data_IF_224212920247
#
_entry.id   IF_224212920247
#
_cell.length_a   1.000
_cell.length_b   1.000
_cell.length_c   1.000
_cell.angle_alpha   90.00
_cell.angle_beta   90.00
_cell.angle_gamma   90.00
#
_symmetry.space_group_name_H-M   'P 1'
#
loop_
_entity.id
_entity.type
_entity.pdbx_description
1 polymer ?
#
# COMPACT_ATOMS: atom_id res chain seq x y z
N UNK A 1 -32.00 17.03 -72.22
CA UNK A 1 -31.85 18.14 -70.53
C UNK A 1 -32.40 17.13 -69.59
N UNK A 2 -31.59 16.41 -68.45
CA UNK A 2 -32.31 15.57 -67.35
C UNK A 2 -31.02 16.01 -66.21
N UNK A 3 -31.50 16.66 -65.12
CA UNK A 3 -31.43 17.08 -64.17
C UNK A 3 -31.69 15.90 -62.96
N UNK A 4 -30.49 15.38 -63.02
CA UNK A 4 -30.62 14.67 -61.70
C UNK A 4 -30.54 14.94 -60.26
N UNK A 5 -31.18 14.65 -59.08
CA UNK A 5 -31.13 14.58 -57.90
C UNK A 5 -30.34 14.17 -57.31
N UNK A 6 -29.46 14.49 -56.82
CA UNK A 6 -28.31 13.77 -55.47
C UNK A 6 -28.92 14.11 -54.68
N UNK A 7 -29.54 13.00 -53.48
CA UNK A 7 -29.90 12.87 -52.53
C UNK A 7 -28.67 12.29 -51.42
N UNK A 8 -28.15 13.86 -50.84
CA UNK A 8 -27.00 13.05 -49.79
C UNK A 8 -27.88 12.51 -48.44
N UNK A 9 -27.64 11.52 -48.31
CA UNK A 9 -27.80 10.73 -46.26
C UNK A 9 -26.92 10.96 -45.89
N UNK A 10 -27.26 11.95 -45.12
CA UNK A 10 -26.80 12.75 -44.06
C UNK A 10 -26.95 11.41 -42.98
N UNK A 11 -25.77 10.11 -42.61
CA UNK A 11 -25.78 9.56 -41.49
C UNK A 11 -25.67 10.04 -40.42
N UNK A 12 -26.61 10.51 -39.53
CA UNK A 12 -25.93 10.79 -37.86
C UNK A 12 -26.09 9.77 -37.04
N UNK A 13 -24.29 9.93 -37.12
CA UNK A 13 -24.01 8.95 -35.86
C UNK A 13 -24.31 9.56 -33.84
N UNK A 14 -25.13 9.24 -33.39
CA UNK A 14 -25.64 9.21 -32.49
C UNK A 14 -24.87 8.44 -31.33
N UNK A 15 -23.89 9.21 -30.88
CA UNK A 15 -23.04 8.64 -30.22
C UNK A 15 -23.63 8.33 -28.78
N UNK A 16 -24.18 7.69 -28.48
CA UNK A 16 -24.79 7.50 -27.02
C UNK A 16 -23.73 7.19 -25.98
N UNK A 17 -23.33 8.28 -25.47
CA UNK A 17 -22.45 7.76 -24.42
C UNK A 17 -23.24 7.81 -22.86
N UNK A 18 -23.51 6.52 -22.71
CA UNK A 18 -24.13 5.97 -21.12
C UNK A 18 -23.22 6.95 -20.62
N UNK A 19 -23.80 7.84 -19.64
CA UNK A 19 -23.18 8.04 -18.48
C UNK A 19 -23.38 7.02 -17.75
N UNK A 20 -22.37 6.06 -17.00
CA UNK A 20 -22.42 5.89 -15.86
C UNK A 20 -22.74 6.72 -14.47
N UNK A 21 -23.48 6.31 -14.49
CA UNK A 21 -24.00 7.00 -13.02
C UNK A 21 -23.13 5.90 -11.94
N UNK A 22 -22.38 6.72 -11.06
CA UNK A 22 -22.05 6.28 -9.65
C UNK A 22 -23.34 5.30 -9.04
N UNK A 23 -22.96 4.31 -8.67
CA UNK A 23 -24.17 3.60 -8.17
C UNK A 23 -24.33 4.09 -6.55
N UNK A 24 -25.46 4.96 -6.37
CA UNK A 24 -25.22 5.32 -5.09
C UNK A 24 -26.27 4.15 -4.16
N UNK A 25 -24.91 3.70 -3.05
CA UNK A 25 -25.88 3.10 -1.93
C UNK A 25 -26.56 3.83 -1.03
N UNK A 26 -27.91 3.80 -1.17
CA UNK A 26 -28.79 4.22 0.09
C UNK A 26 -29.02 3.16 1.36
N UNK A 27 -28.34 3.72 1.98
CA UNK A 27 -28.31 2.59 3.82
C UNK A 27 -29.59 3.64 4.64
N UNK A 28 -30.22 2.67 4.96
CA UNK A 28 -31.18 3.44 5.73
C UNK A 28 -30.62 3.20 7.51
N UNK A 29 -30.27 3.49 8.13
CA UNK A 29 -29.51 3.83 9.19
C UNK A 29 -30.68 3.66 10.34
N UNK A 30 -31.78 3.73 9.69
CA UNK A 30 -32.82 4.02 11.12
C UNK A 30 -32.79 2.54 11.49
N UNK A 31 -32.62 1.42 10.75
CA UNK A 31 -33.15 0.13 11.40
C UNK A 31 -31.26 -0.50 11.63
N UNK A 32 -30.42 0.20 11.72
CA UNK A 32 -28.77 -0.18 11.91
C UNK A 32 -29.53 -0.59 13.42
N UNK A 33 -28.93 -1.97 13.67
CA UNK A 33 -28.66 -3.06 15.12
C UNK A 33 -27.25 -2.85 15.37
N UNK A 34 -27.02 -1.44 16.35
CA UNK A 34 -25.56 -1.95 16.57
C UNK A 34 -25.64 -2.82 17.72
N UNK A 35 -25.20 -4.21 17.22
CA UNK A 35 -24.76 -5.47 17.96
C UNK A 35 -23.17 -5.12 17.61
N UNK A 36 -22.10 -5.16 18.79
CA UNK A 36 -20.66 -5.61 18.31
C UNK A 36 -20.41 -6.92 17.84
N UNK A 37 -21.44 -7.86 18.30
CA UNK A 37 -21.32 -9.32 17.71
C UNK A 37 -21.81 -9.39 16.19
N UNK A 38 -22.22 -8.74 15.92
CA UNK A 38 -23.07 -9.25 14.45
C UNK A 38 -21.88 -9.02 12.95
N UNK A 39 -20.44 -8.19 13.76
CA UNK A 39 -19.23 -7.81 12.74
C UNK A 39 -18.35 -8.57 12.86
N UNK A 40 -18.38 -9.55 13.96
CA UNK A 40 -17.21 -10.03 14.42
C UNK A 40 -17.67 -11.73 15.02
N UNK A 41 -17.15 -12.21 13.84
CA UNK A 41 -17.67 -13.69 14.35
C UNK A 41 -16.24 -14.10 15.39
N UNK A 42 -15.40 -13.46 15.60
CA UNK A 42 -14.08 -13.57 16.51
C UNK A 42 -13.49 -12.63 16.24
N UNK A 43 -12.61 -12.56 18.03
CA UNK A 43 -11.59 -11.41 18.21
C UNK A 43 -10.78 -11.57 19.20
N UNK A 44 -9.09 -11.75 18.47
CA UNK A 44 -8.26 -12.19 19.32
C UNK A 44 -7.49 -10.39 19.57
N UNK A 45 -7.04 -10.65 20.64
CA UNK A 45 -6.40 -9.64 21.69
C UNK A 45 -4.83 -10.05 21.77
N UNK A 46 -3.90 -9.07 21.12
CA UNK A 46 -2.23 -9.83 20.85
C UNK A 46 -1.78 -8.61 21.70
N UNK A 47 -1.06 -9.03 22.32
CA UNK A 47 -0.05 -7.59 23.32
C UNK A 47 1.03 -8.15 22.99
N UNK A 48 1.89 -6.88 22.38
CA UNK A 48 2.67 -7.11 21.86
C UNK A 48 4.13 -7.25 22.95
N UNK A 49 4.69 -7.72 22.67
CA UNK A 49 6.04 -7.62 23.63
C UNK A 49 6.99 -6.31 23.96
N UNK A 50 6.78 -6.30 24.98
CA UNK A 50 7.65 -4.57 25.68
C UNK A 50 9.40 -4.73 26.02
N UNK A 51 10.09 -4.55 25.06
CA UNK A 51 11.37 -4.42 24.99
C UNK A 51 11.73 -3.00 25.08
N UNK A 52 12.94 -2.79 26.09
CA UNK A 52 13.95 -1.87 25.29
C UNK A 52 13.68 -1.01 23.51
N UNK A 53 13.62 -2.43 22.87
CA UNK A 53 13.58 -1.97 21.47
C UNK A 53 12.45 -2.36 20.34
N UNK A 54 11.87 -2.85 21.55
CA UNK A 54 9.92 -3.23 21.05
C UNK A 54 8.99 -2.03 21.44
N UNK A 55 9.47 -0.75 21.96
CA UNK A 55 8.92 0.25 22.27
C UNK A 55 7.95 1.16 21.08
N UNK A 56 6.77 1.36 21.17
CA UNK A 56 5.87 1.68 20.39
C UNK A 56 5.69 3.07 20.88
N UNK A 57 6.04 4.26 19.64
CA UNK A 57 5.41 5.53 19.98
C UNK A 57 4.72 6.03 19.30
N UNK A 58 4.26 5.64 17.68
CA UNK A 58 2.91 6.05 16.97
C UNK A 58 2.95 5.23 16.43
N UNK A 59 2.14 3.90 15.62
CA UNK A 59 1.74 3.04 14.85
C UNK A 59 0.75 4.07 13.23
N UNK A 60 1.82 4.04 12.40
CA UNK A 60 1.67 4.80 11.19
C UNK A 60 0.81 3.50 10.11
N UNK A 61 1.26 1.95 10.03
CA UNK A 61 0.73 0.99 9.59
C UNK A 61 1.02 -0.49 9.95
N UNK A 62 0.24 -1.28 10.22
CA UNK A 62 0.40 -2.76 10.58
C UNK A 62 -0.15 -3.56 9.09
N UNK A 63 0.68 -4.48 9.21
CA UNK A 63 0.52 -5.41 8.39
C UNK A 63 0.87 -6.81 8.89
N UNK A 64 -0.23 -7.95 8.78
CA UNK A 64 -0.35 -8.90 9.27
C UNK A 64 -0.43 -9.77 7.97
N UNK A 65 0.78 -11.08 8.28
CA UNK A 65 0.49 -12.28 7.71
C UNK A 65 0.44 -13.50 8.66
N UNK A 66 -0.14 -14.44 7.82
CA UNK A 66 0.09 -16.33 9.02
C UNK A 66 0.87 -15.99 9.64
N UNK A 67 2.23 -15.48 9.52
CA UNK A 67 3.20 -15.92 10.71
C UNK A 67 3.78 -14.76 11.80
N UNK A 68 3.50 -13.38 10.85
CA UNK A 68 4.03 -12.30 11.60
C UNK A 68 3.72 -11.10 11.32
N UNK A 69 3.59 -10.03 12.41
CA UNK A 69 2.67 -8.90 12.55
C UNK A 69 4.37 -7.95 12.23
N UNK A 70 3.64 -7.17 11.60
CA UNK A 70 4.56 -6.08 11.39
C UNK A 70 4.27 -4.66 11.45
N UNK A 71 4.84 -3.89 12.24
CA UNK A 71 4.32 -2.22 12.97
C UNK A 71 5.13 -1.17 12.32
N UNK A 72 4.85 -0.20 11.61
CA UNK A 72 5.43 0.77 10.94
C UNK A 72 5.18 2.03 12.68
N UNK A 73 6.19 2.09 13.22
CA UNK A 73 6.24 3.41 14.24
C UNK A 73 7.00 4.18 13.07
N UNK A 74 6.74 5.65 12.71
CA UNK A 74 6.52 6.49 12.16
C UNK A 74 7.62 7.75 12.83
N UNK A 75 7.02 7.66 13.93
CA UNK A 75 8.17 8.62 14.69
C UNK A 75 9.20 8.31 15.02
N UNK A 76 9.44 7.43 15.40
CA UNK A 76 10.81 6.47 15.31
C UNK A 76 11.38 5.98 14.19
N UNK A 77 11.08 6.27 13.41
CA UNK A 77 11.40 5.21 12.04
C UNK A 77 11.84 4.30 11.70
N UNK A 78 11.10 3.13 12.66
CA UNK A 78 11.38 1.91 12.31
C UNK A 78 10.40 0.94 12.17
N UNK A 79 10.58 -0.19 11.88
CA UNK A 79 9.69 -1.46 11.62
C UNK A 79 9.87 -2.35 12.64
N UNK A 80 8.97 -2.37 13.70
CA UNK A 80 9.00 -3.84 14.52
C UNK A 80 8.13 -4.88 13.83
N UNK A 81 9.04 -6.09 14.33
CA UNK A 81 8.61 -7.52 13.79
C UNK A 81 8.49 -8.37 14.85
N UNK A 82 7.02 -8.72 14.98
CA UNK A 82 6.63 -9.77 16.08
C UNK A 82 6.31 -11.16 15.68
N UNK A 83 6.29 -12.30 16.22
CA UNK A 83 5.52 -13.46 15.81
C UNK A 83 4.06 -13.10 15.92
N UNK A 84 3.24 -13.90 14.94
CA UNK A 84 1.28 -13.83 15.22
C UNK A 84 0.64 -13.99 16.72
N UNK A 85 1.28 -14.13 18.05
CA UNK A 85 1.15 -14.83 19.53
C UNK A 85 2.01 -13.26 19.98
N UNK A 86 2.46 -11.94 19.27
CA UNK A 86 2.76 -10.70 19.68
C UNK A 86 4.28 -10.61 20.73
N UNK A 87 5.38 -11.98 20.19
CA UNK A 87 6.16 -12.01 20.56
C UNK A 87 7.63 -11.35 19.98
N UNK A 88 8.17 -10.09 20.57
CA UNK A 88 9.49 -9.55 19.66
C UNK A 88 10.18 -10.10 19.09
N UNK A 89 10.28 -9.85 17.67
CA UNK A 89 11.46 -10.62 16.98
C UNK A 89 12.49 -9.83 16.75
N UNK A 90 12.48 -8.74 16.04
CA UNK A 90 13.69 -7.39 15.56
C UNK A 90 12.85 -6.43 15.26
N UNK A 91 13.98 -4.97 15.24
CA UNK A 91 13.21 -4.07 14.37
C UNK A 91 14.27 -3.59 13.33
N UNK A 92 13.79 -2.79 12.46
CA UNK A 92 14.51 -2.76 11.45
C UNK A 92 14.53 -0.97 11.80
N UNK A 93 15.82 -0.43 11.85
CA UNK A 93 16.02 1.13 12.29
C UNK A 93 17.39 1.28 11.46
N UNK A 94 17.97 1.10 10.52
CA UNK A 94 19.38 1.31 10.10
C UNK A 94 18.71 3.01 9.75
N UNK A 95 19.84 3.72 10.12
CA UNK A 95 20.07 5.11 10.39
C UNK A 95 20.88 5.80 9.69
N UNK A 96 20.92 5.99 8.16
CA UNK A 96 22.29 6.76 7.38
C UNK A 96 22.03 7.24 5.79
N UNK A 97 23.46 6.60 5.12
CA UNK A 97 22.76 6.58 3.58
C UNK A 97 23.85 5.50 3.40
N UNK A 98 24.45 4.86 3.86
CA UNK A 98 25.03 3.69 3.01
C UNK A 98 23.98 2.84 2.46
N UNK A 99 24.31 1.92 2.15
CA UNK A 99 23.61 0.73 1.54
C UNK A 99 22.45 0.48 2.82
N UNK A 100 20.99 -0.03 2.31
CA UNK A 100 20.57 -0.72 3.35
C UNK A 100 19.70 0.67 4.44
N UNK A 101 20.69 1.92 4.35
CA UNK A 101 20.17 2.71 5.52
C UNK A 101 18.94 3.55 4.84
N UNK A 102 18.57 4.51 5.63
CA UNK A 102 17.69 5.56 5.41
C UNK A 102 17.95 7.00 6.51
N UNK A 103 17.55 8.28 6.02
CA UNK A 103 17.37 9.41 6.38
C UNK A 103 15.78 9.72 7.37
N UNK A 104 15.07 8.98 6.26
CA UNK A 104 13.46 8.89 6.23
C UNK A 104 12.91 8.12 5.53
N UNK A 105 12.21 6.98 6.16
CA UNK A 105 11.07 5.93 5.64
C UNK A 105 9.78 6.83 5.70
N UNK A 106 9.06 6.44 4.46
CA UNK A 106 7.63 6.64 3.74
C UNK A 106 6.67 5.92 4.42
N UNK A 107 6.95 4.80 3.92
CA UNK A 107 5.73 3.56 4.45
C UNK A 107 6.50 2.15 3.32
N UNK A 108 5.70 0.96 3.73
CA UNK A 108 6.68 -0.42 3.79
C UNK A 108 5.45 -0.94 3.45
N UNK A 109 5.42 -2.47 2.63
CA UNK A 109 4.98 -3.45 2.62
C UNK A 109 5.48 -4.74 2.89
N UNK A 110 4.71 -5.76 2.36
CA UNK A 110 5.68 -7.27 2.89
C UNK A 110 4.88 -8.24 1.60
N UNK A 111 5.95 -8.62 0.74
CA UNK A 111 5.67 -9.80 0.36
C UNK A 111 5.96 -10.96 0.48
N UNK A 112 4.30 -11.85 1.02
CA UNK A 112 4.52 -12.87 1.16
C UNK A 112 5.40 -14.20 0.73
N UNK A 113 5.03 -13.58 -0.74
CA UNK A 113 5.82 -14.76 -1.38
C UNK A 113 7.22 -15.19 -1.97
N UNK A 114 7.59 -13.89 -1.59
CA UNK A 114 9.28 -14.03 -1.81
C UNK A 114 9.81 -13.73 -0.11
N UNK A 115 8.72 -13.16 0.78
CA UNK A 115 9.07 -13.23 2.45
C UNK A 115 9.96 -11.96 2.59
N UNK A 116 9.29 -11.02 1.89
CA UNK A 116 10.13 -10.06 1.62
C UNK A 116 9.85 -8.68 2.55
N UNK A 117 10.45 -7.62 3.09
CA UNK A 117 10.09 -6.50 3.87
C UNK A 117 10.25 -5.34 2.77
N UNK A 118 8.99 -4.66 1.87
CA UNK A 118 9.75 -3.78 1.16
C UNK A 118 9.25 -2.25 1.36
N UNK A 119 10.38 -1.69 1.78
CA UNK A 119 10.74 -0.25 2.47
C UNK A 119 10.64 0.99 1.82
N UNK A 120 9.85 2.26 1.17
CA UNK A 120 10.19 2.97 0.58
C UNK A 120 10.68 4.35 1.77
N UNK A 121 12.17 4.44 1.33
CA UNK A 121 12.66 5.93 1.56
C UNK A 121 12.81 7.16 0.73
N UNK A 122 13.03 8.54 1.76
CA UNK A 122 12.63 9.74 1.15
C UNK A 122 13.87 10.68 0.66
N UNK A 123 14.65 9.74 1.72
CA UNK A 123 16.38 10.82 1.59
C UNK A 123 17.46 9.82 0.93
N UNK A 124 18.09 9.13 -0.12
CA UNK A 124 17.25 9.43 -1.57
C UNK A 124 16.07 8.57 -1.59
N UNK A 125 15.29 8.84 -2.74
CA UNK A 125 14.50 7.87 -2.76
C UNK A 125 14.85 6.91 -3.30
N UNK A 126 14.36 5.39 -2.58
CA UNK A 126 14.83 4.19 -2.91
C UNK A 126 13.96 3.03 -2.29
N UNK A 127 14.08 1.99 -2.86
CA UNK A 127 12.88 0.42 -2.27
C UNK A 127 14.05 -0.31 -1.75
N UNK A 128 13.71 -0.68 -0.33
CA UNK A 128 14.90 -1.52 0.21
C UNK A 128 14.14 -2.57 0.80
N UNK A 129 14.85 -3.66 0.60
CA UNK A 129 14.20 -5.09 0.43
C UNK A 129 14.64 -5.35 2.20
N UNK A 130 14.30 -6.56 2.69
CA UNK A 130 14.71 -6.94 4.13
C UNK A 130 14.30 -8.46 4.06
N UNK A 131 14.78 -9.47 4.45
CA UNK A 131 14.30 -10.51 5.14
C UNK A 131 12.83 -10.68 6.30
N UNK A 132 12.48 -11.60 6.31
CA UNK A 132 11.55 -11.53 7.59
C UNK A 132 12.50 -11.57 8.76
N UNK A 133 13.78 -11.64 9.44
CA UNK A 133 14.46 -11.33 9.94
C UNK A 133 15.00 -9.97 10.56
N UNK A 134 14.54 -9.60 9.67
CA UNK A 134 15.39 -7.75 9.40
C UNK A 134 17.06 -7.57 8.44
N UNK A 135 17.13 -8.85 7.97
CA UNK A 135 18.66 -8.47 7.65
C UNK A 135 18.47 -7.49 6.66
N UNK A 136 19.09 -7.29 6.01
CA UNK A 136 19.09 -6.38 4.29
C UNK A 136 19.64 -7.23 3.08
N UNK A 137 18.93 -7.46 2.70
CA UNK A 137 18.96 -7.86 1.13
C UNK A 137 19.47 -7.22 -0.26
N UNK A 138 18.72 -5.83 -0.26
CA UNK A 138 19.02 -5.06 -1.28
C UNK A 138 18.57 -4.06 -1.47
N UNK A 139 18.90 -2.85 -2.33
CA UNK A 139 18.22 -1.89 -2.57
C UNK A 139 18.05 -1.41 -3.98
N UNK A 140 17.15 -0.75 -4.46
CA UNK A 140 16.60 -0.43 -5.87
C UNK A 140 16.44 0.92 -5.56
N UNK A 141 16.75 2.05 -6.65
CA UNK A 141 16.81 3.44 -6.78
C UNK A 141 15.99 3.76 -7.19
N UNK A 142 15.29 4.78 -6.78
CA UNK A 142 13.60 5.15 -7.13
C UNK A 142 14.00 6.40 -7.90
N UNK A 143 13.37 7.26 -8.84
CA UNK A 143 13.41 8.66 -9.61
C UNK A 143 11.77 9.36 -8.81
N UNK A 144 10.55 8.64 -8.36
CA UNK A 144 9.63 8.59 -7.85
C UNK A 144 9.63 8.83 -5.95
N UNK A 145 9.09 10.07 -5.77
CA UNK A 145 8.70 9.84 -4.39
C UNK A 145 7.04 8.89 -4.25
N UNK A 146 7.10 7.74 -3.03
CA UNK A 146 6.30 6.93 -2.59
C UNK A 146 5.79 7.22 -1.31
N UNK A 147 4.55 7.89 -1.21
CA UNK A 147 4.02 7.91 0.23
C UNK A 147 3.21 6.87 0.94
N UNK A 148 2.78 6.19 -0.07
CA UNK A 148 1.79 4.83 0.66
C UNK A 148 1.94 3.92 -0.77
N UNK A 149 2.76 2.57 -0.07
CA UNK A 149 2.55 1.64 -1.14
C UNK A 149 1.87 0.16 -0.64
N UNK A 150 1.63 -0.73 -1.53
CA UNK A 150 0.48 -1.93 -1.17
C UNK A 150 1.18 -2.97 -1.79
N UNK A 151 1.15 -4.35 -1.50
CA UNK A 151 1.32 -5.40 -2.07
C UNK A 151 0.24 -5.98 -3.16
N UNK A 152 0.32 -6.29 -4.41
CA UNK A 152 -0.85 -7.27 -4.85
C UNK A 152 -0.02 -8.44 -5.45
N UNK A 153 -0.72 -9.51 -6.23
CA UNK A 153 -0.13 -10.85 -6.48
C UNK A 153 0.89 -10.74 -6.97
N UNK A 154 0.60 -9.56 -7.93
CA UNK A 154 1.51 -9.47 -9.39
C UNK A 154 2.39 -8.23 -9.37
N UNK A 155 2.32 -7.51 -8.55
CA UNK A 155 2.70 -5.76 -8.37
C UNK A 155 2.83 -4.99 -7.21
N UNK A 156 3.85 -4.37 -6.63
CA UNK A 156 3.67 -3.06 -6.07
C UNK A 156 2.72 -1.98 -6.48
N UNK A 157 1.94 -1.63 -5.78
CA UNK A 157 0.48 -0.80 -6.26
C UNK A 157 1.39 0.52 -5.31
N UNK A 158 1.06 1.84 -5.85
CA UNK A 158 1.50 3.05 -5.14
C UNK A 158 0.05 3.48 -5.16
N UNK A 159 -0.45 3.82 -3.58
CA UNK A 159 -1.95 4.44 -3.65
C UNK A 159 -1.92 5.85 -3.85
N UNK A 160 -0.84 6.71 -3.64
CA UNK A 160 -1.13 7.85 -3.49
C UNK A 160 0.24 8.72 -3.38
N UNK A 161 0.83 8.25 -5.07
CA UNK A 161 2.20 9.14 -5.69
C UNK A 161 1.86 10.67 -5.59
N UNK A 162 2.43 11.75 -5.47
CA UNK A 162 2.78 12.80 -5.77
C UNK A 162 3.41 13.03 -6.90
N UNK A 163 3.19 11.75 -7.79
CA UNK A 163 4.28 12.44 -9.46
C UNK A 163 3.54 13.46 -9.56
N UNK A 164 4.75 14.33 -10.18
CA UNK A 164 4.63 15.04 -10.80
C UNK A 164 4.03 14.98 -12.72
N UNK A 165 3.95 13.84 -12.86
CA UNK A 165 3.60 13.78 -14.12
C UNK A 165 2.73 11.96 -14.23
N UNK A 166 1.78 12.12 -14.91
CA UNK A 166 0.79 10.98 -15.02
C UNK A 166 1.14 9.65 -15.70
N UNK A 167 2.76 9.52 -15.94
CA UNK A 167 3.12 8.33 -16.98
C UNK A 167 3.47 6.84 -16.38
N UNK A 168 4.13 7.02 -15.28
CA UNK A 168 4.92 5.33 -14.57
C UNK A 168 3.82 4.58 -13.47
N UNK A 169 2.49 4.66 -13.76
CA UNK A 169 1.87 3.98 -12.77
C UNK A 169 2.10 2.31 -12.82
N UNK A 170 2.89 1.78 -14.08
CA UNK A 170 2.72 0.14 -13.66
C UNK A 170 4.10 -0.46 -14.29
N UNK A 171 5.44 0.03 -14.49
CA UNK A 171 6.35 -0.57 -14.89
C UNK A 171 7.59 -0.73 -13.98
N UNK A 172 7.55 -0.68 -12.69
CA UNK A 172 9.18 -0.42 -12.10
C UNK A 172 9.49 -1.78 -11.05
N UNK A 173 8.98 -2.59 -11.49
CA UNK A 173 8.84 -4.06 -10.98
C UNK A 173 8.91 -5.54 -12.05
N UNK A 174 9.59 -5.50 -13.53
CA UNK A 174 9.40 -6.59 -13.90
C UNK A 174 11.55 -6.61 -13.83
#
# INVERSE_FOLDING_TARGET
>A
MKTGLIIGIYFALVCCREKIQPAVVQADLSEAVYTDTTWFADCEIIFPETTDRSLISMINKIVLTPERIFLFDIQDKKILLFTRRGKFITDIRPHGRGPGEWLGITDFTVDETDREIIVTADRPYKFLYYDYNGNFLREKTSEAFYTEITRTTDNILDINSKVLEPKHYLSLLN
#
